data_IF_302997201268
#
_entry.id   IF_302997201268
#
_cell.length_a   1.000
_cell.length_b   1.000
_cell.length_c   1.000
_cell.angle_alpha   90.00
_cell.angle_beta   90.00
_cell.angle_gamma   90.00
#
_symmetry.space_group_name_H-M   'P 1'
#
loop_
_entity.id
_entity.type
_entity.pdbx_description
1 polymer ?
#
# COMPACT_ATOMS: atom_id res chain seq x y z
N UNK A 1 5.36 18.50 0.65
CA UNK A 1 4.24 18.11 0.27
C UNK A 1 3.59 16.63 0.58
N UNK A 2 2.64 15.99 -0.08
CA UNK A 2 1.97 15.09 -0.10
C UNK A 2 1.47 14.29 -1.29
N UNK A 3 1.66 13.03 -1.33
CA UNK A 3 1.50 12.93 -2.66
C UNK A 3 0.03 11.75 -2.35
N UNK A 4 -1.22 12.04 -3.45
CA UNK A 4 -1.93 11.08 -2.70
C UNK A 4 -1.74 9.66 -3.66
N UNK A 5 -2.58 8.40 -2.64
CA UNK A 5 -2.07 7.00 -3.19
C UNK A 5 -3.18 6.49 -3.39
N UNK A 6 -4.27 5.81 -4.11
CA UNK A 6 -4.84 4.38 -3.86
C UNK A 6 -4.05 3.33 -3.65
N UNK A 7 -5.06 2.59 -2.80
CA UNK A 7 -4.13 1.56 -2.30
C UNK A 7 -5.56 0.05 -2.17
N UNK A 8 -5.19 -1.21 -2.40
CA UNK A 8 -6.60 -2.27 -2.27
C UNK A 8 -5.44 -3.17 -1.24
N UNK A 9 -6.36 -4.25 -1.28
CA UNK A 9 -6.72 -5.34 -0.11
C UNK A 9 -7.02 -6.45 -0.92
N UNK A 10 -6.31 -7.03 -1.71
CA UNK A 10 -6.63 -8.70 -2.29
C UNK A 10 -7.46 -8.96 -1.14
N UNK A 11 -8.39 -9.98 -2.12
CA UNK A 11 -8.94 -9.92 -3.31
C UNK A 11 -10.16 -8.34 -3.28
N UNK A 12 -10.29 -7.70 -2.42
CA UNK A 12 -11.24 -6.58 -2.29
C UNK A 12 -11.37 -5.66 -3.67
N UNK A 13 -12.41 -5.47 -4.11
CA UNK A 13 -12.71 -4.53 -5.33
C UNK A 13 -12.76 -3.11 -4.71
N UNK A 14 -12.64 -2.67 -3.54
CA UNK A 14 -12.63 -1.41 -2.75
C UNK A 14 -11.24 -1.05 -3.10
N UNK A 15 -11.26 0.23 -3.57
CA UNK A 15 -9.73 1.09 -3.25
C UNK A 15 -10.18 1.87 -2.08
N UNK A 16 -8.98 2.50 -1.25
CA UNK A 16 -9.11 3.46 0.04
C UNK A 16 -8.17 3.99 -0.57
N UNK A 17 -7.83 5.58 0.05
CA UNK A 17 -6.83 6.42 -0.26
C UNK A 17 -6.19 7.14 1.14
N UNK A 18 -4.64 6.93 0.90
CA UNK A 18 -3.93 8.12 2.13
C UNK A 18 -2.90 9.32 1.39
N UNK A 19 -2.61 9.50 1.93
CA UNK A 19 -1.76 11.42 1.92
C UNK A 19 -0.24 10.64 2.28
N UNK A 20 0.23 10.34 1.05
CA UNK A 20 2.17 10.05 1.72
C UNK A 20 2.72 11.53 1.92
N UNK A 21 2.75 10.91 3.46
CA UNK A 21 3.61 12.43 3.61
C UNK A 21 5.20 12.41 3.09
N UNK A 22 5.55 13.31 2.02
CA UNK A 22 7.13 13.98 2.23
C UNK A 22 7.67 15.01 2.65
N UNK A 23 7.15 15.53 3.30
CA UNK A 23 7.72 17.05 3.99
C UNK A 23 8.89 16.15 5.32
N UNK A 24 9.31 15.18 5.95
CA UNK A 24 9.58 14.42 6.81
C UNK A 24 11.41 14.20 6.14
N UNK A 25 12.10 14.66 6.72
CA UNK A 25 13.64 14.27 6.62
C UNK A 25 13.87 12.69 6.64
N UNK A 26 14.22 12.46 5.30
CA UNK A 26 14.16 11.19 4.65
C UNK A 26 13.48 10.74 3.98
N UNK A 27 12.32 11.12 4.08
CA UNK A 27 10.94 11.34 2.89
C UNK A 27 10.19 9.57 3.44
N UNK A 28 9.11 9.38 3.07
CA UNK A 28 8.48 8.19 3.29
C UNK A 28 9.25 6.98 3.58
N UNK A 29 8.93 6.26 4.55
CA UNK A 29 9.64 4.65 4.47
C UNK A 29 8.65 3.65 4.46
N UNK A 30 8.51 2.29 3.92
CA UNK A 30 8.16 1.42 4.12
C UNK A 30 6.90 1.37 5.29
N UNK A 31 8.07 1.37 6.51
CA UNK A 31 7.39 1.29 7.60
C UNK A 31 6.44 2.07 8.11
N UNK A 32 6.62 3.53 7.45
CA UNK A 32 6.02 4.85 8.05
C UNK A 32 4.56 4.56 7.00
N UNK A 33 4.75 3.64 5.92
CA UNK A 33 3.55 3.68 4.88
C UNK A 33 2.56 2.49 5.46
N UNK A 34 3.50 1.01 6.66
CA UNK A 34 2.81 0.03 7.15
C UNK A 34 1.55 0.54 7.85
N UNK A 35 2.38 1.91 8.92
CA UNK A 35 1.72 2.38 9.44
C UNK A 35 0.52 3.15 9.68
N UNK A 36 0.38 3.54 8.25
CA UNK A 36 -0.95 4.56 7.85
C UNK A 36 -1.80 3.85 7.07
N UNK A 37 -0.92 2.52 6.53
CA UNK A 37 -2.23 1.83 5.70
C UNK A 37 -2.92 0.64 6.78
N UNK A 38 -2.35 0.34 7.58
CA UNK A 38 -2.82 -0.66 9.00
C UNK A 38 -3.75 0.27 10.02
N UNK A 39 -3.55 1.71 10.06
CA UNK A 39 -4.59 2.59 10.46
C UNK A 39 -5.52 2.80 9.97
N UNK A 40 -5.45 3.51 8.27
CA UNK A 40 -6.99 2.76 7.55
C UNK A 40 -7.42 1.74 7.63
N UNK A 41 -6.71 0.45 7.73
CA UNK A 41 -7.70 -0.48 7.70
C UNK A 41 -8.66 -0.87 8.97
N UNK A 42 -8.23 -0.51 9.89
CA UNK A 42 -8.72 -0.16 11.21
C UNK A 42 -10.52 0.44 11.04
N UNK A 43 -10.15 1.86 10.60
CA UNK A 43 -11.32 2.74 10.96
C UNK A 43 -11.76 2.91 9.62
N UNK A 44 -11.35 2.32 8.25
CA UNK A 44 -12.05 3.05 6.83
C UNK A 44 -13.03 1.76 6.57
N UNK A 45 -14.61 2.31 6.24
CA UNK A 45 -15.75 1.26 5.71
C UNK A 45 -15.11 0.84 4.13
N UNK A 46 -14.37 0.97 3.27
CA UNK A 46 -13.33 0.81 2.39
C UNK A 46 -13.11 -0.75 2.15
N UNK A 47 -12.25 -0.74 3.77
CA UNK A 47 -11.52 -1.61 4.51
C UNK A 47 -12.20 -2.71 4.78
N UNK A 48 -13.35 -2.32 5.23
CA UNK A 48 -14.39 -2.88 6.32
C UNK A 48 -14.64 -4.82 5.82
N UNK A 49 -14.92 -4.88 4.26
CA UNK A 49 -15.40 -5.91 3.76
C UNK A 49 -14.31 -6.97 3.67
N UNK A 50 -12.80 -6.26 3.37
CA UNK A 50 -11.74 -7.32 3.84
C UNK A 50 -11.25 -7.75 5.39
N UNK A 51 -11.04 -6.62 5.82
CA UNK A 51 -10.93 -7.11 7.33
C UNK A 51 -12.32 -7.79 8.37
N UNK A 52 -13.56 -7.61 7.76
CA UNK A 52 -14.24 -8.54 8.58
C UNK A 52 -13.81 -10.22 8.39
N UNK A 53 -12.63 -10.68 7.41
CA UNK A 53 -12.04 -11.82 7.11
C UNK A 53 -10.97 -12.14 8.60
N UNK A 54 -10.11 -11.14 9.01
CA UNK A 54 -9.17 -11.19 9.90
C UNK A 54 -9.99 -10.49 11.45
N UNK A 55 -11.18 -10.52 11.77
CA UNK A 55 -11.78 -9.83 13.00
C UNK A 55 -12.26 -11.26 13.84
N UNK A 56 -11.65 -12.18 13.32
CA UNK A 56 -11.59 -13.73 14.82
C UNK A 56 -10.84 -13.77 15.27
N UNK A 57 -9.22 -13.01 14.97
CA UNK A 57 -8.17 -13.09 15.90
C UNK A 57 -7.85 -11.93 16.23
N UNK A 58 -8.38 -11.44 17.64
CA UNK A 58 -8.23 -10.25 18.10
C UNK A 58 -6.47 -10.45 19.01
N UNK A 59 -5.80 -11.39 19.07
CA UNK A 59 -4.35 -11.54 19.11
C UNK A 59 -3.46 -11.43 17.79
N UNK A 60 -4.03 -11.45 16.91
CA UNK A 60 -2.87 -11.09 15.97
C UNK A 60 -2.78 -10.13 14.88
N UNK A 61 -2.30 -9.45 15.62
CA UNK A 61 -1.64 -8.05 15.08
C UNK A 61 -0.99 -8.55 13.35
N UNK A 62 -1.78 -7.53 12.40
CA UNK A 62 -1.98 -7.96 11.06
C UNK A 62 -0.71 -7.41 10.77
N UNK A 63 0.19 -7.92 9.82
CA UNK A 63 1.67 -7.99 9.16
C UNK A 63 1.45 -7.65 7.90
N UNK A 64 1.70 -6.75 7.34
CA UNK A 64 1.28 -6.67 5.82
C UNK A 64 3.02 -6.93 5.51
N UNK A 65 2.97 -7.92 4.75
CA UNK A 65 4.15 -9.10 4.00
C UNK A 65 4.54 -8.61 3.02
N UNK A 66 3.59 -7.45 2.43
CA UNK A 66 4.75 -6.99 0.85
C UNK A 66 3.56 -5.97 0.39
N UNK A 67 4.09 -4.89 -0.28
CA UNK A 67 3.63 -3.87 -0.98
C UNK A 67 3.90 -3.58 -2.47
N UNK A 68 3.70 -3.92 -3.24
CA UNK A 68 3.72 -3.21 -4.58
C UNK A 68 3.02 -2.10 -4.95
N UNK A 69 3.31 -1.50 -6.14
CA UNK A 69 2.40 -0.83 -6.82
C UNK A 69 2.42 -0.98 -8.16
N UNK A 70 0.90 -1.15 -8.59
CA UNK A 70 0.32 -1.49 -9.96
C UNK A 70 0.61 -0.33 -10.51
N UNK A 71 1.07 -0.38 -11.74
CA UNK A 71 1.20 0.92 -12.68
C UNK A 71 0.03 0.92 -13.64
N UNK A 72 -0.45 2.17 -13.29
CA UNK A 72 -1.75 2.09 -14.66
C UNK A 72 -1.45 2.22 -15.74
N UNK A 73 -2.16 1.56 -16.75
CA UNK A 73 -2.18 1.11 -17.95
C UNK A 73 -2.08 2.02 -18.83
N UNK A 74 -2.70 3.11 -18.38
CA UNK A 74 -3.85 4.27 -19.57
C UNK A 74 -2.38 5.12 -19.52
N UNK A 75 -2.12 5.32 -21.08
CA UNK A 75 -0.70 6.30 -20.72
C UNK A 75 0.89 5.86 -19.93
N UNK A 76 0.73 4.56 -20.44
CA UNK A 76 2.30 4.04 -20.19
C UNK A 76 2.45 2.91 -21.15
N UNK A 77 2.98 2.54 -21.70
CA UNK A 77 3.67 1.90 -22.64
C UNK A 77 4.34 0.45 -22.05
N UNK A 78 3.10 -0.90 -22.56
CA UNK A 78 3.07 -1.76 -21.67
C UNK A 78 4.26 -2.87 -22.35
N UNK A 79 5.09 -2.12 -23.55
CA UNK A 79 6.15 -3.06 -23.42
C UNK A 79 7.45 -2.51 -22.72
N UNK A 80 7.57 -1.69 -21.84
CA UNK A 80 8.43 -0.61 -21.35
C UNK A 80 8.20 -0.81 -19.45
N UNK A 81 6.70 -0.81 -19.06
CA UNK A 81 6.21 -1.01 -18.14
C UNK A 81 5.90 -2.05 -17.74
N UNK A 82 6.26 -2.55 -16.52
CA UNK A 82 5.87 -4.29 -16.13
C UNK A 82 4.44 -3.61 -15.55
N UNK A 83 3.67 -4.73 -14.93
CA UNK A 83 2.20 -4.91 -14.47
C UNK A 83 2.27 -4.12 -13.12
N UNK A 84 3.59 -4.56 -12.22
CA UNK A 84 3.62 -3.80 -10.70
C UNK A 84 5.07 -4.06 -10.56
N UNK A 85 5.33 -3.05 -9.57
CA UNK A 85 6.74 -3.30 -8.82
C UNK A 85 6.70 -3.65 -7.46
N UNK A 86 7.81 -4.78 -6.94
CA UNK A 86 7.27 -5.02 -5.48
C UNK A 86 8.67 -3.65 -4.88
N UNK A 87 7.89 -3.14 -4.06
CA UNK A 87 8.34 -2.27 -3.25
C UNK A 87 9.51 -2.73 -2.12
N UNK A 88 10.60 -2.38 -2.47
CA UNK A 88 11.70 -2.19 -1.49
C UNK A 88 12.06 -0.92 -0.46
N UNK A 89 12.74 -1.09 0.35
CA UNK A 89 13.64 -0.02 0.92
C UNK A 89 14.64 1.24 0.46
N UNK A 90 15.11 0.41 -0.96
CA UNK A 90 16.44 0.17 -2.15
C UNK A 90 15.90 1.75 -3.14
N UNK A 91 14.27 0.52 -3.21
CA UNK A 91 13.97 1.19 -4.75
C UNK A 91 12.66 2.29 -4.55
N UNK A 92 12.12 2.61 -2.83
CA UNK A 92 11.22 3.27 -2.44
C UNK A 92 11.59 4.78 -3.07
N UNK A 93 12.53 5.15 -2.66
CA UNK A 93 12.68 6.73 -2.92
C UNK A 93 12.35 6.81 -4.45
N UNK A 94 13.06 6.17 -5.88
CA UNK A 94 12.67 6.39 -6.97
C UNK A 94 11.67 6.25 -7.25
N UNK A 95 10.88 5.20 -6.54
CA UNK A 95 9.16 5.06 -6.71
C UNK A 95 8.40 6.43 -6.62
N UNK A 96 8.84 7.01 -5.19
CA UNK A 96 8.10 8.42 -4.84
C UNK A 96 8.35 9.23 -5.97
N UNK A 97 9.48 9.37 -6.42
CA UNK A 97 9.30 10.37 -7.45
C UNK A 97 8.57 9.94 -8.78
N UNK A 98 8.36 8.69 -9.11
CA UNK A 98 7.76 8.41 -9.79
C UNK A 98 6.48 8.88 -10.10
N UNK A 99 5.79 8.57 -8.30
CA UNK A 99 4.31 8.64 -8.31
C UNK A 99 4.39 10.54 -8.51
N UNK A 100 5.04 10.63 -7.77
CA UNK A 100 5.10 12.45 -8.11
C UNK A 100 5.08 13.29 -9.91
N UNK A 101 5.88 12.99 -10.46
CA UNK A 101 5.78 13.05 -11.65
C UNK A 101 4.49 12.97 -12.41
N UNK A 102 3.61 11.89 -11.77
CA UNK A 102 2.23 10.94 -12.56
C UNK A 102 1.06 11.13 -11.38
N UNK A 103 0.76 12.35 -9.98
CA UNK A 103 0.04 12.18 -9.33
C UNK A 103 -1.46 11.84 -10.07
N UNK A 104 -2.27 10.58 -9.64
CA UNK A 104 -3.66 10.45 -9.68
C UNK A 104 -3.40 9.79 -11.36
N UNK A 105 -2.52 9.31 -11.64
CA UNK A 105 -2.39 8.17 -12.94
C UNK A 105 -3.25 7.23 -13.06
N UNK A 106 -3.55 6.64 -11.34
CA UNK A 106 -4.42 5.51 -11.32
C UNK A 106 -3.69 4.22 -11.10
N UNK A 107 -2.14 4.69 -10.73
CA UNK A 107 -1.26 3.71 -9.79
C UNK A 107 -1.77 3.55 -8.04
N UNK A 108 -1.70 2.02 -8.24
CA UNK A 108 -2.60 1.33 -7.02
C UNK A 108 -1.55 0.63 -5.85
N UNK A 109 -1.06 1.14 -4.60
CA UNK A 109 -0.52 0.84 -3.90
C UNK A 109 -1.35 -0.86 -3.86
N UNK A 110 -1.06 -1.60 -3.94
CA UNK A 110 -1.66 -3.40 -3.62
C UNK A 110 -0.75 -3.77 -2.38
N UNK A 111 -1.31 -3.99 -1.02
CA UNK A 111 -0.92 -4.19 0.04
C UNK A 111 -1.28 -5.50 0.03
N UNK A 112 -0.57 -6.84 0.47
CA UNK A 112 -0.53 -7.95 0.92
C UNK A 112 -0.46 -7.94 2.62
N UNK A 113 -1.62 -8.47 2.91
CA UNK A 113 -1.90 -8.75 4.70
C UNK A 113 -1.64 -10.35 5.05
N UNK A 114 -0.75 -10.92 5.76
CA UNK A 114 -0.14 -11.35 6.74
C UNK A 114 -1.36 -12.39 7.22
N UNK A 115 -1.35 -13.06 7.98
CA UNK A 115 -1.65 -13.36 9.09
C UNK A 115 -0.68 -13.67 10.13
N UNK A 116 -0.34 -13.15 11.11
CA UNK A 116 0.61 -13.58 12.41
C UNK A 116 0.64 -15.05 12.69
N UNK A 117 1.91 -15.53 12.35
CA UNK A 117 1.88 -16.87 12.34
C UNK A 117 1.91 -16.39 14.69
N UNK A 118 1.64 -16.88 14.87
CA UNK A 118 1.53 -17.01 16.65
C UNK A 118 2.62 -17.36 17.19
N UNK A 119 3.50 -16.52 17.61
CA UNK A 119 4.68 -17.03 18.00
C UNK A 119 4.59 -17.90 19.37
N UNK A 120 4.64 -19.43 19.35
CA UNK A 120 4.92 -20.29 19.97
C UNK A 120 5.37 -19.90 21.14
N UNK A 121 4.93 -20.40 22.57
CA UNK A 121 5.39 -20.12 23.85
C UNK A 121 6.88 -20.60 23.77
#
# INVERSE_FOLDING_TARGET
MSIPILFTLPPSNRHEAILLDTTKAGGPTLKSINKQVTAAMGTSPNCAEFMSKYKKTAETRETIESMRIHWAETGRDRNVWPEYTELTNENLPAIIELLRLAPGKGDVLEIKVGKAEAVGE
#
